data_IF_789207884694
#
_entry.id   IF_789207884694
#
_cell.length_a   1.000
_cell.length_b   1.000
_cell.length_c   1.000
_cell.angle_alpha   90.00
_cell.angle_beta   90.00
_cell.angle_gamma   90.00
#
_symmetry.space_group_name_H-M   'P 1'
#
loop_
_entity.id
_entity.type
_entity.pdbx_description
1 polymer ?
#
# COMPACT_ATOMS: atom_id res chain seq x y z
N UNK A 1 61.30 -74.58 35.47
CA UNK A 1 60.03 -74.79 35.63
C UNK A 1 59.54 -74.30 36.59
N UNK A 2 58.61 -73.24 37.04
CA UNK A 2 57.92 -73.01 37.74
C UNK A 2 56.38 -73.31 37.97
N UNK A 3 55.90 -73.85 38.91
CA UNK A 3 54.82 -74.12 38.92
C UNK A 3 54.46 -73.30 40.39
N UNK A 4 52.80 -72.79 40.11
CA UNK A 4 52.05 -72.42 40.76
C UNK A 4 51.91 -72.88 42.16
N UNK A 5 51.64 -72.03 43.56
CA UNK A 5 50.11 -72.16 44.55
C UNK A 5 50.41 -71.01 44.78
N UNK A 6 48.59 -70.88 44.39
CA UNK A 6 48.14 -69.59 45.13
C UNK A 6 47.72 -69.34 46.73
N UNK A 7 48.29 -68.25 47.52
CA UNK A 7 47.43 -68.29 49.07
C UNK A 7 46.42 -67.07 48.23
N UNK A 8 45.29 -67.54 48.68
CA UNK A 8 43.99 -66.80 48.78
C UNK A 8 43.49 -66.48 50.50
N UNK A 9 44.05 -66.00 51.25
CA UNK A 9 43.60 -65.44 52.38
C UNK A 9 43.40 -64.05 52.61
N UNK A 10 41.99 -63.56 52.92
CA UNK A 10 41.77 -61.94 53.17
C UNK A 10 40.91 -61.22 52.51
N UNK A 11 39.79 -61.82 52.81
CA UNK A 11 38.69 -60.83 52.96
C UNK A 11 38.91 -59.86 53.52
N UNK A 12 39.12 -58.79 53.29
CA UNK A 12 39.12 -57.36 54.17
C UNK A 12 38.20 -56.59 53.51
N UNK A 13 36.83 -57.03 54.75
CA UNK A 13 35.56 -55.90 54.87
C UNK A 13 36.63 -54.43 55.43
N UNK A 14 36.49 -54.03 54.28
CA UNK A 14 36.88 -52.47 54.84
C UNK A 14 35.14 -51.82 55.42
N UNK A 15 35.25 -51.94 56.88
CA UNK A 15 33.97 -50.88 57.45
C UNK A 15 34.80 -49.81 57.92
N UNK A 16 34.62 -49.08 57.21
CA UNK A 16 34.77 -47.39 57.66
C UNK A 16 34.06 -46.40 56.93
N UNK A 17 33.16 -45.82 57.65
CA UNK A 17 32.00 -44.91 56.95
C UNK A 17 32.63 -43.63 57.41
N UNK A 18 33.14 -42.45 56.59
CA UNK A 18 33.89 -41.40 57.24
C UNK A 18 34.52 -41.02 55.71
N UNK A 19 34.15 -40.12 55.14
CA UNK A 19 34.52 -39.08 53.98
C UNK A 19 34.33 -39.18 52.27
N UNK A 20 33.49 -39.91 52.42
CA UNK A 20 33.39 -40.21 50.65
C UNK A 20 32.33 -38.46 50.21
N UNK A 21 31.77 -37.32 51.72
CA UNK A 21 31.42 -36.51 50.86
C UNK A 21 32.15 -35.26 49.91
N UNK A 22 33.49 -35.46 50.57
CA UNK A 22 34.63 -34.06 49.65
C UNK A 22 34.82 -34.36 48.32
N UNK A 23 34.33 -35.69 47.70
CA UNK A 23 34.54 -36.18 46.04
C UNK A 23 33.30 -36.04 45.57
N UNK A 24 31.74 -36.09 45.98
CA UNK A 24 31.15 -36.12 45.59
C UNK A 24 30.32 -34.79 45.20
N UNK A 25 30.66 -34.00 45.98
CA UNK A 25 30.33 -32.61 46.10
C UNK A 25 30.89 -31.50 45.63
N UNK A 26 32.59 -31.60 45.07
CA UNK A 26 33.23 -31.00 44.12
C UNK A 26 32.90 -31.62 42.66
N UNK A 27 32.61 -32.91 42.33
CA UNK A 27 32.25 -33.11 40.77
C UNK A 27 30.43 -32.70 40.68
N UNK A 28 29.52 -32.65 41.81
CA UNK A 28 28.41 -32.25 41.28
C UNK A 28 28.21 -30.72 41.36
N UNK A 29 29.03 -29.85 42.02
CA UNK A 29 29.19 -28.55 41.98
C UNK A 29 30.08 -27.93 40.71
N UNK A 30 31.23 -28.94 39.82
CA UNK A 30 31.75 -28.33 38.52
C UNK A 30 30.95 -28.97 37.31
N UNK A 31 29.92 -29.73 37.64
CA UNK A 31 28.88 -29.99 36.18
C UNK A 31 27.73 -29.17 36.71
N UNK A 32 26.96 -28.68 37.56
CA UNK A 32 26.31 -27.69 37.85
C UNK A 32 26.94 -26.30 36.97
N UNK A 33 27.82 -25.87 37.85
CA UNK A 33 28.45 -24.67 37.08
C UNK A 33 29.06 -24.50 35.62
N UNK A 34 29.09 -25.70 35.27
CA UNK A 34 29.33 -25.98 33.50
C UNK A 34 28.13 -25.54 33.01
N UNK A 35 26.97 -26.65 33.00
CA UNK A 35 25.89 -26.82 32.32
C UNK A 35 25.03 -25.11 32.47
N UNK A 36 24.95 -24.55 33.90
CA UNK A 36 24.53 -23.37 34.44
C UNK A 36 24.97 -22.20 33.07
N UNK A 37 26.33 -21.99 33.33
CA UNK A 37 27.34 -21.03 32.67
C UNK A 37 27.37 -21.45 31.12
N UNK A 38 26.46 -22.52 30.52
CA UNK A 38 26.73 -22.93 29.33
C UNK A 38 25.34 -22.21 28.95
N UNK A 39 23.97 -22.73 29.44
CA UNK A 39 22.61 -22.44 29.75
C UNK A 39 22.53 -20.83 29.25
N UNK A 40 23.10 -20.20 30.65
CA UNK A 40 23.68 -18.69 30.51
C UNK A 40 23.62 -17.73 29.32
N UNK A 41 24.48 -18.40 28.66
CA UNK A 41 25.47 -17.74 28.11
C UNK A 41 24.56 -17.74 26.10
N UNK A 42 23.97 -19.22 26.19
CA UNK A 42 23.28 -19.52 24.96
C UNK A 42 21.74 -18.50 24.96
N UNK A 43 21.40 -18.15 26.18
CA UNK A 43 20.38 -17.01 26.49
C UNK A 43 21.01 -15.60 26.24
N UNK A 44 21.82 -15.46 26.70
CA UNK A 44 22.54 -14.33 26.49
C UNK A 44 23.00 -13.92 25.04
N UNK A 45 23.63 -15.02 24.22
CA UNK A 45 23.63 -15.31 22.88
C UNK A 45 22.74 -15.19 21.95
N UNK A 46 21.32 -15.62 22.16
CA UNK A 46 20.49 -15.88 21.62
C UNK A 46 19.29 -14.50 21.81
N UNK A 47 19.44 -13.86 22.99
CA UNK A 47 19.28 -12.50 23.12
C UNK A 47 19.66 -11.00 22.02
N UNK A 48 21.07 -11.26 22.39
CA UNK A 48 22.29 -10.49 21.60
C UNK A 48 22.02 -10.95 19.87
N UNK A 49 21.40 -11.88 19.12
CA UNK A 49 20.75 -12.20 17.94
C UNK A 49 19.97 -11.51 17.79
N UNK A 50 18.62 -12.04 18.71
CA UNK A 50 17.30 -11.41 18.02
C UNK A 50 17.52 -9.98 18.26
N UNK A 51 18.45 -9.52 18.92
CA UNK A 51 18.66 -7.98 18.84
C UNK A 51 18.79 -7.41 17.74
N UNK A 52 20.36 -8.07 17.54
CA UNK A 52 21.09 -7.61 16.08
C UNK A 52 20.31 -7.80 15.01
N UNK A 53 19.37 -9.19 15.12
CA UNK A 53 18.31 -8.90 14.10
C UNK A 53 17.10 -8.25 13.74
N UNK A 54 16.72 -7.36 14.78
CA UNK A 54 15.54 -6.96 15.27
C UNK A 54 16.39 -5.38 14.92
N UNK A 55 17.62 -4.85 15.17
CA UNK A 55 18.08 -3.70 14.66
C UNK A 55 18.44 -3.66 13.31
N UNK A 56 18.93 -4.68 12.48
CA UNK A 56 19.17 -4.50 11.59
C UNK A 56 17.60 -4.78 10.57
N UNK A 57 16.47 -5.72 11.00
CA UNK A 57 15.63 -5.22 10.19
C UNK A 57 14.50 -3.74 10.33
N UNK A 58 14.92 -2.95 11.22
CA UNK A 58 14.42 -1.73 11.90
C UNK A 58 15.35 -0.79 10.29
N UNK A 59 16.92 -0.84 10.53
CA UNK A 59 17.94 -0.20 9.67
C UNK A 59 17.13 -0.15 8.23
N UNK A 60 16.94 -1.27 8.18
CA UNK A 60 16.38 -2.18 6.35
C UNK A 60 15.28 -1.22 6.49
N UNK A 61 14.24 -1.65 7.25
CA UNK A 61 12.70 -0.62 7.03
C UNK A 61 13.02 0.78 6.93
N UNK A 62 13.39 1.17 7.88
CA UNK A 62 13.99 2.79 7.70
C UNK A 62 14.47 2.67 6.23
N UNK A 63 15.20 2.07 5.69
CA UNK A 63 15.54 2.99 4.42
C UNK A 63 14.97 2.42 3.44
N UNK A 64 14.39 1.50 3.07
CA UNK A 64 13.16 1.08 2.36
C UNK A 64 11.94 2.35 1.96
N UNK A 65 11.75 2.59 3.38
CA UNK A 65 10.73 3.38 3.59
C UNK A 65 11.16 4.78 3.49
N UNK A 66 12.38 4.92 3.58
CA UNK A 66 12.39 6.59 2.79
C UNK A 66 12.86 6.61 1.76
N UNK A 67 13.16 6.05 0.63
CA UNK A 67 13.35 5.96 -0.22
C UNK A 67 12.16 6.07 -1.08
N UNK A 68 11.30 4.81 -0.67
CA UNK A 68 9.89 5.09 -1.48
C UNK A 68 8.84 6.08 -1.03
N UNK A 69 8.87 6.72 0.46
CA UNK A 69 8.39 8.02 0.42
C UNK A 69 8.94 8.70 -0.61
N UNK A 70 10.35 9.33 -0.79
CA UNK A 70 10.53 10.76 -1.66
C UNK A 70 10.19 10.30 -2.17
N UNK A 71 10.39 8.87 -3.13
CA UNK A 71 9.58 8.37 -4.98
C UNK A 71 8.43 8.71 -5.23
N UNK A 72 7.31 8.46 -3.92
CA UNK A 72 5.91 8.12 -4.06
C UNK A 72 5.34 9.98 -3.98
N UNK A 73 6.20 11.05 -2.85
CA UNK A 73 5.84 11.95 -3.14
C UNK A 73 6.62 12.88 -3.98
N UNK A 74 7.50 12.92 -4.69
CA UNK A 74 7.74 13.27 -5.87
C UNK A 74 6.95 12.94 -7.51
N UNK A 75 6.38 12.12 -6.86
CA UNK A 75 5.65 11.38 -8.36
C UNK A 75 4.05 12.24 -8.13
N UNK A 76 3.73 12.16 -7.18
CA UNK A 76 2.51 13.18 -6.18
C UNK A 76 2.37 14.46 -7.01
N UNK A 77 3.83 14.73 -6.76
CA UNK A 77 4.03 16.24 -7.07
C UNK A 77 3.90 16.69 -8.12
N UNK A 78 4.53 15.50 -9.35
CA UNK A 78 4.26 15.64 -10.75
C UNK A 78 2.91 15.37 -10.94
N UNK A 79 1.71 15.01 -10.38
CA UNK A 79 0.53 14.53 -9.97
C UNK A 79 0.38 15.88 -10.25
N UNK A 80 0.26 16.26 -9.23
CA UNK A 80 -0.49 17.78 -9.29
C UNK A 80 -0.15 18.94 -10.07
N UNK A 81 1.08 18.97 -10.73
CA UNK A 81 1.94 19.84 -11.78
C UNK A 81 0.84 19.24 -13.37
N UNK A 82 0.17 17.89 -13.21
CA UNK A 82 -0.63 17.39 -14.33
C UNK A 82 -2.05 18.40 -14.37
N UNK A 83 -2.70 18.29 -12.99
CA UNK A 83 -4.19 18.49 -12.55
C UNK A 83 -3.96 20.35 -12.75
N UNK A 84 -3.15 21.27 -12.76
CA UNK A 84 -3.17 22.32 -12.96
C UNK A 84 -3.17 22.97 -14.76
N UNK A 85 -2.15 22.14 -14.97
CA UNK A 85 -2.39 22.16 -16.42
C UNK A 85 -3.29 22.69 -17.25
N UNK A 86 -3.42 23.79 -17.63
CA UNK A 86 -4.34 23.86 -18.80
C UNK A 86 -3.78 23.92 -20.62
N UNK A 87 -2.73 23.40 -20.43
CA UNK A 87 -2.00 23.75 -21.82
C UNK A 87 -1.73 25.25 -22.23
N UNK A 88 -1.15 24.99 -23.46
CA UNK A 88 -0.58 26.53 -23.91
C UNK A 88 -0.78 26.30 -25.71
N UNK A 89 -1.68 27.59 -26.79
CA UNK A 89 -1.79 27.42 -27.68
C UNK A 89 -0.94 27.47 -28.63
N UNK A 90 -0.49 26.30 -29.17
CA UNK A 90 0.45 26.22 -30.32
C UNK A 90 0.83 26.92 -31.50
N UNK A 91 1.97 26.92 -32.61
CA UNK A 91 1.62 27.31 -33.79
C UNK A 91 0.73 27.38 -34.78
N UNK A 92 0.03 26.40 -34.50
CA UNK A 92 -1.10 25.63 -35.54
C UNK A 92 -2.72 25.98 -35.04
N UNK A 93 -2.57 26.86 -33.95
CA UNK A 93 -3.81 27.10 -32.89
C UNK A 93 -4.51 26.30 -32.28
N UNK A 94 -3.74 24.97 -31.77
CA UNK A 94 -4.24 23.56 -30.79
C UNK A 94 -3.37 23.79 -29.71
N UNK A 95 -4.51 23.63 -28.88
CA UNK A 95 -4.46 23.68 -27.68
C UNK A 95 -3.55 22.49 -27.47
N UNK A 96 -2.38 22.72 -26.77
CA UNK A 96 -1.23 21.32 -26.54
C UNK A 96 -0.98 21.25 -24.81
N UNK A 97 -1.05 20.28 -24.04
CA UNK A 97 -0.17 20.20 -22.68
C UNK A 97 1.15 20.83 -22.95
N UNK A 98 1.41 21.80 -21.68
CA UNK A 98 2.45 21.91 -20.97
C UNK A 98 3.65 21.17 -20.07
N UNK A 99 2.80 20.37 -19.44
CA UNK A 99 3.32 19.58 -18.29
C UNK A 99 3.37 18.03 -18.44
N UNK A 100 4.71 17.51 -18.90
CA UNK A 100 4.92 15.73 -18.89
C UNK A 100 4.14 15.18 -18.12
N UNK A 101 3.97 14.10 -18.23
CA UNK A 101 3.30 13.01 -17.60
C UNK A 101 4.31 12.49 -16.30
N UNK A 102 3.93 12.25 -14.89
CA UNK A 102 5.25 12.16 -14.71
C UNK A 102 4.88 10.32 -14.70
N UNK A 103 6.17 10.07 -14.19
CA UNK A 103 6.96 8.54 -14.17
C UNK A 103 6.88 8.03 -12.73
N UNK A 104 6.46 6.71 -12.81
CA UNK A 104 6.90 5.96 -11.07
C UNK A 104 7.38 4.79 -11.59
N UNK A 105 8.82 4.63 -11.25
CA UNK A 105 9.44 3.30 -11.54
C UNK A 105 10.51 3.02 -10.46
N UNK A 106 10.39 1.83 -9.91
CA UNK A 106 10.53 1.37 -8.75
C UNK A 106 12.64 0.23 -9.00
N UNK A 107 12.97 0.34 -9.89
CA UNK A 107 14.26 -0.23 -10.17
C UNK A 107 15.40 0.45 -9.65
N UNK A 108 15.05 1.61 -9.11
CA UNK A 108 16.12 2.40 -8.07
C UNK A 108 15.92 1.85 -6.91
N UNK A 109 14.97 1.46 -6.20
CA UNK A 109 15.07 1.26 -5.07
C UNK A 109 15.48 0.12 -4.62
N UNK A 110 16.33 0.40 -3.78
CA UNK A 110 17.84 -1.00 -3.61
C UNK A 110 17.36 -1.38 -1.89
N UNK A 111 16.13 -1.37 -1.29
CA UNK A 111 15.70 -2.28 -0.74
C UNK A 111 15.25 -3.67 -0.23
N UNK A 112 15.15 -4.34 0.55
CA UNK A 112 13.93 -5.77 0.28
C UNK A 112 12.76 -5.01 0.69
N UNK A 113 11.53 -5.46 -0.03
CA UNK A 113 10.45 -4.84 -0.28
C UNK A 113 9.84 -6.18 0.94
N UNK A 114 10.04 -6.86 1.08
CA UNK A 114 9.41 -7.90 2.09
C UNK A 114 9.91 -7.52 4.09
N UNK A 115 10.47 -6.18 4.15
CA UNK A 115 10.25 -5.99 5.39
C UNK A 115 8.96 -5.38 5.66
N UNK A 116 8.73 -4.94 4.55
CA UNK A 116 6.66 -3.89 4.36
C UNK A 116 6.11 -4.87 4.55
N UNK A 117 4.64 -4.42 5.32
CA UNK A 117 3.53 -5.18 5.23
C UNK A 117 2.93 -5.55 4.08
N UNK A 118 2.44 -6.75 4.00
CA UNK A 118 2.42 -7.37 2.16
C UNK A 118 1.01 -6.09 1.99
N UNK A 119 0.00 -5.47 2.59
CA UNK A 119 -0.89 -4.94 1.75
C UNK A 119 -0.53 -3.45 1.26
N UNK A 120 0.86 -2.75 2.12
CA UNK A 120 1.50 -1.80 1.73
C UNK A 120 1.83 -1.68 0.70
N UNK A 121 2.99 -3.11 0.27
CA UNK A 121 4.03 -3.28 -0.61
C UNK A 121 3.25 -3.47 -2.03
N UNK A 122 1.92 -4.48 -1.96
CA UNK A 122 0.92 -4.38 -2.87
C UNK A 122 0.21 -3.03 -3.30
N UNK A 123 -0.09 -2.16 -2.75
CA UNK A 123 -0.78 -1.02 -2.98
C UNK A 123 0.62 -0.04 -3.63
N UNK A 124 1.18 -0.05 -2.79
CA UNK A 124 2.84 0.74 -3.58
C UNK A 124 2.94 0.58 -5.14
N UNK A 125 3.36 -1.17 -5.03
CA UNK A 125 3.40 -1.59 -6.59
C UNK A 125 2.38 -2.07 -7.24
N UNK A 126 1.29 -1.67 -7.47
CA UNK A 126 -0.01 -1.49 -7.90
C UNK A 126 -0.10 -0.11 -8.49
N UNK A 127 0.75 1.24 -8.16
CA UNK A 127 0.36 2.20 -8.96
C UNK A 127 1.36 2.71 -9.78
N UNK A 128 2.55 1.82 -10.72
CA UNK A 128 2.93 1.80 -11.94
C UNK A 128 1.79 1.17 -12.77
N UNK A 129 0.69 0.34 -12.76
CA UNK A 129 -0.05 -0.53 -13.64
C UNK A 129 -1.49 0.59 -13.14
N UNK A 130 -1.50 1.04 -12.24
CA UNK A 130 -2.82 2.39 -12.07
C UNK A 130 -2.51 3.50 -12.98
N UNK A 131 -1.33 3.77 -13.22
CA UNK A 131 -0.78 4.76 -14.50
C UNK A 131 -0.93 4.22 -15.42
N UNK A 132 -0.38 3.14 -16.15
CA UNK A 132 -0.56 3.08 -17.38
C UNK A 132 -2.14 2.45 -17.84
N UNK A 133 -2.91 2.23 -16.85
CA UNK A 133 -4.48 2.41 -16.95
C UNK A 133 -5.13 3.79 -17.26
N UNK A 134 -4.43 4.40 -16.56
CA UNK A 134 -4.78 6.24 -16.60
C UNK A 134 -4.21 7.16 -17.83
N UNK A 135 -3.82 6.35 -17.95
CA UNK A 135 -2.67 6.96 -19.39
C UNK A 135 -4.16 6.49 -20.82
N UNK A 136 -4.26 5.13 -20.48
CA UNK A 136 -5.09 4.44 -21.61
C UNK A 136 -6.56 5.36 -21.65
N UNK A 137 -7.10 5.30 -20.26
CA UNK A 137 -8.45 6.10 -20.21
C UNK A 137 -7.99 7.75 -21.33
N UNK A 138 -7.28 8.61 -20.70
CA UNK A 138 -6.87 9.88 -21.45
C UNK A 138 -6.49 9.46 -22.81
N UNK A 139 -5.93 8.36 -23.32
CA UNK A 139 -5.58 8.55 -24.23
C UNK A 139 -6.70 8.21 -25.55
N UNK A 140 -7.54 7.14 -24.87
CA UNK A 140 -8.81 6.75 -25.37
C UNK A 140 -10.33 7.82 -25.43
N UNK A 141 -10.17 9.10 -24.75
CA UNK A 141 -10.75 10.23 -24.73
C UNK A 141 -10.85 10.89 -26.10
N UNK A 142 -12.00 10.41 -26.68
CA UNK A 142 -12.10 11.17 -27.92
C UNK A 142 -12.94 12.88 -27.91
N UNK A 143 -11.29 13.94 -28.23
CA UNK A 143 -11.01 15.25 -28.20
C UNK A 143 -11.38 16.05 -29.01
N UNK A 144 -11.96 17.11 -29.83
CA UNK A 144 -12.11 17.67 -31.23
C UNK A 144 -11.50 18.75 -30.68
N UNK A 145 -10.76 19.19 -31.72
CA UNK A 145 -9.66 20.47 -31.97
C UNK A 145 -11.03 21.91 -32.24
N UNK A 146 -10.74 22.91 -31.44
CA UNK A 146 -9.38 23.21 -30.95
C UNK A 146 -8.78 23.67 -29.82
N UNK A 147 -10.61 23.23 -28.93
CA UNK A 147 -9.79 23.65 -27.56
C UNK A 147 -9.39 21.92 -26.62
N UNK A 148 -9.75 21.02 -26.94
CA UNK A 148 -9.67 19.53 -26.50
C UNK A 148 -9.81 19.32 -25.12
N UNK A 149 -11.19 20.20 -24.49
CA UNK A 149 -11.05 19.95 -23.13
C UNK A 149 -11.16 19.12 -22.65
N UNK A 150 -12.14 18.18 -23.20
CA UNK A 150 -12.59 16.72 -22.86
C UNK A 150 -11.25 15.61 -22.61
N UNK A 151 -10.22 16.35 -23.19
CA UNK A 151 -8.79 15.62 -23.48
C UNK A 151 -8.13 16.34 -21.64
N UNK A 152 -7.91 17.57 -21.40
CA UNK A 152 -7.40 17.95 -20.06
C UNK A 152 -8.41 17.42 -19.13
N UNK A 153 -9.78 17.60 -19.28
CA UNK A 153 -10.56 17.10 -18.04
C UNK A 153 -10.36 15.55 -17.79
N UNK A 154 -9.91 14.52 -18.51
CA UNK A 154 -9.46 12.91 -18.19
C UNK A 154 -8.79 13.22 -17.62
N UNK A 155 -7.67 13.94 -18.09
CA UNK A 155 -5.74 14.21 -17.62
C UNK A 155 -5.91 14.42 -16.07
N UNK A 156 -6.38 15.81 -15.89
CA UNK A 156 -6.88 16.37 -14.77
C UNK A 156 -7.58 15.69 -13.70
N UNK A 157 -8.37 14.55 -14.33
CA UNK A 157 -9.04 13.59 -13.14
C UNK A 157 -8.27 12.48 -12.74
N UNK A 158 -7.68 12.14 -13.94
CA UNK A 158 -7.03 10.42 -13.63
C UNK A 158 -5.60 11.17 -12.77
N UNK A 159 -5.08 11.43 -13.14
CA UNK A 159 -3.96 12.44 -12.39
C UNK A 159 -4.21 12.79 -10.63
N UNK A 160 -5.49 13.39 -10.75
CA UNK A 160 -6.20 13.46 -9.52
C UNK A 160 -6.18 12.38 -8.65
N UNK A 161 -6.82 11.48 -8.97
CA UNK A 161 -6.95 10.00 -8.20
C UNK A 161 -5.78 9.36 -8.45
N UNK A 162 -4.71 9.32 -8.90
CA UNK A 162 -3.79 8.67 -9.48
C UNK A 162 -2.58 9.21 -8.13
N UNK A 163 -2.65 10.46 -8.35
CA UNK A 163 -1.60 11.41 -7.01
C UNK A 163 -2.30 11.61 -5.80
N UNK A 164 -3.71 11.13 -5.44
CA UNK A 164 -4.33 11.28 -4.60
C UNK A 164 -4.04 9.77 -3.37
N UNK A 165 -3.61 8.65 -4.41
CA UNK A 165 -3.56 7.42 -4.09
C UNK A 165 -1.85 7.20 -3.28
N UNK A 166 -1.24 7.56 -4.20
CA UNK A 166 0.53 7.89 -3.68
C UNK A 166 0.80 8.56 -2.45
N UNK A 167 0.01 10.34 -2.48
CA UNK A 167 0.11 10.59 -1.25
C UNK A 167 -0.70 9.55 -0.47
N UNK A 168 -1.96 8.94 -0.23
CA UNK A 168 -2.30 8.32 1.11
C UNK A 168 -0.87 6.92 1.45
N UNK A 169 -0.21 6.70 0.12
CA UNK A 169 0.77 5.31 0.30
C UNK A 169 1.85 6.39 1.13
N UNK A 170 2.38 7.47 0.62
CA UNK A 170 3.65 8.12 1.18
C UNK A 170 3.08 8.26 2.95
N UNK A 171 1.93 8.60 2.90
CA UNK A 171 1.93 8.51 4.35
C UNK A 171 1.46 7.27 5.20
N UNK A 172 1.17 6.64 4.62
CA UNK A 172 0.75 5.42 5.20
C UNK A 172 2.69 4.90 5.42
N UNK A 173 3.29 4.91 4.85
CA UNK A 173 5.12 4.28 4.88
C UNK A 173 5.62 5.30 5.69
N UNK A 174 5.58 6.60 5.96
CA UNK A 174 6.24 7.35 7.20
C UNK A 174 5.68 7.02 8.31
N UNK A 175 4.14 6.71 8.71
CA UNK A 175 3.82 6.18 9.80
C UNK A 175 4.08 4.62 10.27
N UNK A 176 4.16 4.00 9.46
CA UNK A 176 5.25 2.63 9.21
C UNK A 176 6.24 2.38 9.55
N UNK A 177 7.28 3.33 9.32
CA UNK A 177 8.91 3.96 9.64
C UNK A 177 8.90 4.82 10.46
N UNK A 178 7.82 5.23 11.65
CA UNK A 178 7.67 6.36 12.78
C UNK A 178 8.83 7.95 11.69
N UNK A 179 8.92 8.03 10.29
CA UNK A 179 9.42 9.25 10.03
C UNK A 179 8.66 10.38 10.04
N UNK A 180 9.09 11.77 9.97
CA UNK A 180 8.11 12.87 9.82
C UNK A 180 7.25 13.00 9.60
N UNK A 181 5.90 14.05 9.49
CA UNK A 181 4.96 14.27 8.45
C UNK A 181 5.49 14.99 7.12
N UNK A 182 4.53 14.68 6.21
CA UNK A 182 4.87 14.78 4.94
C UNK A 182 4.79 16.47 4.21
N UNK A 183 5.47 17.37 3.77
CA UNK A 183 5.76 18.35 2.85
C UNK A 183 4.54 18.85 1.99
N UNK A 184 3.86 17.75 1.63
CA UNK A 184 3.23 18.10 0.45
C UNK A 184 1.55 18.72 0.99
N UNK A 185 1.65 19.14 2.18
CA UNK A 185 0.58 19.72 2.60
C UNK A 185 1.20 21.32 3.35
N UNK A 186 2.59 21.67 3.14
CA UNK A 186 3.04 22.37 4.00
C UNK A 186 2.22 23.99 3.46
N UNK A 187 2.01 24.21 1.89
CA UNK A 187 1.43 25.14 1.32
C UNK A 187 0.07 24.87 0.58
N UNK A 188 -0.04 25.54 0.38
CA UNK A 188 -1.72 25.95 -1.09
C UNK A 188 -1.32 25.26 -2.12
N UNK A 189 -0.50 25.34 -2.30
CA UNK A 189 -0.08 25.39 -3.74
C UNK A 189 0.94 23.69 -3.74
N UNK A 190 0.88 23.41 -2.34
CA UNK A 190 1.50 22.15 -2.65
C UNK A 190 0.61 20.94 -2.83
N UNK A 191 1.08 19.89 -3.51
CA UNK A 191 0.27 18.68 -4.08
C UNK A 191 -0.88 18.75 -3.72
N UNK A 192 -0.92 17.90 -2.22
CA UNK A 192 -2.49 17.52 -1.61
C UNK A 192 -3.04 18.38 -1.43
N UNK A 193 -3.22 19.91 -0.94
CA UNK A 193 -3.85 20.70 -1.26
C UNK A 193 -4.74 20.88 -2.69
N UNK A 194 -3.89 21.04 -3.83
CA UNK A 194 -4.33 20.79 -5.11
C UNK A 194 -5.02 19.88 -5.45
N UNK A 195 -4.15 18.71 -5.22
CA UNK A 195 -5.20 17.16 -5.81
C UNK A 195 -6.21 17.41 -5.04
N UNK A 196 -6.52 17.37 -3.57
CA UNK A 196 -7.43 17.58 -3.29
C UNK A 196 -8.67 18.55 -3.50
N UNK A 197 -8.33 19.62 -3.76
CA UNK A 197 -9.75 20.70 -4.03
C UNK A 197 -10.20 20.03 -5.60
N UNK A 198 -8.97 19.44 -6.16
CA UNK A 198 -9.76 18.91 -7.90
C UNK A 198 -10.59 18.24 -7.93
N UNK A 199 -9.96 16.73 -6.81
CA UNK A 199 -10.91 16.09 -6.23
C UNK A 199 -12.23 16.26 -5.94
N UNK A 200 -12.48 17.24 -5.06
CA UNK A 200 -13.62 17.98 -4.79
C UNK A 200 -14.60 18.67 -5.79
N UNK A 201 -13.58 19.26 -6.56
CA UNK A 201 -14.58 19.56 -7.53
C UNK A 201 -15.16 18.97 -8.68
N UNK A 202 -14.29 17.67 -8.80
CA UNK A 202 -14.60 16.65 -9.32
C UNK A 202 -16.33 15.73 -9.34
N UNK A 203 -16.06 15.28 -7.93
CA UNK A 203 -16.73 14.67 -7.11
C UNK A 203 -18.44 15.25 -6.98
N UNK A 204 -18.11 16.79 -6.73
CA UNK A 204 -19.00 18.04 -6.80
C UNK A 204 -19.83 17.71 -8.31
N UNK A 205 -18.97 18.08 -9.26
CA UNK A 205 -19.31 17.77 -10.72
C UNK A 205 -20.40 16.93 -11.45
N UNK A 206 -19.87 15.58 -11.29
CA UNK A 206 -20.57 14.09 -11.24
C UNK A 206 -21.46 13.97 -10.14
N UNK A 207 -21.61 14.59 -9.00
CA UNK A 207 -23.02 14.04 -7.92
C UNK A 207 -24.08 15.27 -8.68
N UNK A 208 -23.78 15.96 -9.06
CA UNK A 208 -25.19 16.94 -9.78
C UNK A 208 -25.37 16.47 -11.34
N UNK A 209 -24.22 16.09 -11.98
CA UNK A 209 -24.18 15.45 -13.11
C UNK A 209 -25.20 14.00 -13.14
N UNK A 210 -24.64 13.47 -12.13
CA UNK A 210 -25.76 12.01 -11.72
C UNK A 210 -27.26 12.21 -10.92
N UNK A 211 -27.49 13.45 -10.72
CA UNK A 211 -28.89 13.68 -9.93
C UNK A 211 -29.98 14.25 -11.56
N UNK A 212 -29.02 15.17 -12.35
CA UNK A 212 -29.71 15.79 -13.46
C UNK A 212 -30.04 14.49 -14.29
N UNK A 213 -29.48 13.35 -14.63
CA UNK A 213 -29.59 12.28 -15.68
C UNK A 213 -30.38 12.02 -15.08
N UNK A 214 -30.34 11.32 -13.53
CA UNK A 214 -31.82 11.14 -12.73
C UNK A 214 -33.40 11.35 -12.56
N UNK A 215 -33.14 12.51 -12.74
CA UNK A 215 -34.10 13.84 -12.98
C UNK A 215 -35.08 13.30 -14.22
N UNK A 216 -33.78 13.25 -15.40
CA UNK A 216 -34.22 13.33 -17.03
C UNK A 216 -34.77 11.78 -17.37
N UNK A 217 -34.20 10.85 -16.31
CA UNK A 217 -34.65 9.47 -16.45
C UNK A 217 -36.36 9.52 -15.91
N UNK A 218 -36.38 9.77 -14.76
CA UNK A 218 -37.74 9.80 -13.89
C UNK A 218 -38.72 10.17 -14.83
N UNK A 219 -38.31 11.82 -15.57
CA UNK A 219 -38.98 12.66 -16.43
C UNK A 219 -39.67 11.66 -17.49
N UNK A 220 -38.68 10.99 -18.00
CA UNK A 220 -38.97 10.81 -19.53
C UNK A 220 -39.88 9.10 -18.69
N UNK A 221 -39.75 8.72 -18.13
CA UNK A 221 -40.77 7.24 -17.26
C UNK A 221 -41.93 7.82 -17.12
N UNK A 222 -42.30 8.69 -16.61
CA UNK A 222 -43.90 9.47 -16.43
C UNK A 222 -44.30 9.89 -17.81
N UNK A 223 -43.60 10.44 -18.73
CA UNK A 223 -43.87 11.09 -20.11
C UNK A 223 -44.21 9.40 -20.58
N UNK A 224 -43.73 8.56 -20.91
CA UNK A 224 -44.20 7.08 -21.39
C UNK A 224 -45.00 6.54 -21.12
N UNK A 225 -44.99 6.64 -19.47
CA UNK A 225 -46.50 6.06 -18.64
C UNK A 225 -47.72 6.77 -19.56
N UNK A 226 -47.66 8.17 -19.25
CA UNK A 226 -48.66 9.31 -19.71
C UNK A 226 -49.21 8.78 -21.07
N UNK A 227 -48.07 8.84 -22.69
CA UNK A 227 -48.75 8.07 -23.36
C UNK A 227 -49.01 6.86 -23.38
N UNK A 228 -48.77 5.66 -22.86
CA UNK A 228 -49.42 4.44 -22.44
C UNK A 228 -50.48 4.50 -22.29
N UNK A 229 -51.01 5.04 -21.44
CA UNK A 229 -52.56 5.53 -21.04
C UNK A 229 -53.34 6.28 -21.79
N UNK A 230 -52.58 7.16 -22.89
CA UNK A 230 -53.70 8.14 -23.42
C UNK A 230 -54.31 7.03 -24.41
N UNK A 231 -52.79 6.34 -25.23
CA UNK A 231 -53.51 4.96 -26.30
C UNK A 231 -54.37 3.87 -25.60
N UNK A 232 -53.98 3.50 -24.58
CA UNK A 232 -54.96 2.56 -23.89
C UNK A 232 -56.24 2.77 -23.76
N UNK A 233 -56.60 4.50 -23.55
CA UNK A 233 -57.69 4.60 -23.27
C UNK A 233 -58.54 5.67 -24.67
N UNK A 234 -57.83 5.46 -26.23
CA UNK A 234 -58.39 5.88 -27.59
C UNK A 234 -58.42 4.33 -27.71
N UNK A 235 -57.55 2.98 -28.11
CA UNK A 235 -57.94 1.60 -28.07
C UNK A 235 -59.04 0.71 -27.36
N UNK A 236 -59.67 1.63 -26.11
CA UNK A 236 -60.29 1.05 -25.31
C UNK A 236 -62.32 1.91 -25.76
N UNK A 237 -62.33 2.75 -26.16
CA UNK A 237 -63.43 3.62 -26.56
C UNK A 237 -64.12 2.12 -27.82
N UNK A 238 -65.60 1.94 -27.42
CA UNK A 238 -66.38 0.86 -28.54
C UNK A 238 -66.52 2.22 -29.31
N UNK A 239 -66.29 1.28 -30.80
CA UNK A 239 -67.04 2.59 -31.63
C UNK A 239 -68.01 2.27 -31.43
N UNK A 240 -69.08 3.24 -31.04
CA UNK A 240 -70.51 3.48 -30.93
C UNK A 240 -70.72 4.04 -33.00
N UNK A 241 -70.83 3.48 -33.63
CA UNK A 241 -71.14 3.64 -35.29
C UNK A 241 -71.91 2.43 -35.56
N UNK A 242 -72.95 2.47 -35.17
CA UNK A 242 -74.26 1.73 -35.60
C UNK A 242 -75.19 2.97 -35.82
N UNK A 243 -75.21 2.94 -37.40
CA UNK A 243 -76.00 2.92 -38.72
C UNK A 243 -77.20 3.15 -38.12
N UNK A 244 -78.14 4.02 -38.76
CA UNK A 244 -79.63 4.37 -38.99
C UNK A 244 -79.46 5.56 -40.35
#
# INVERSE_FOLDING_TARGET
MADWFIATEGVKVVKDSGSLWPQIITAVSSIGAALGGVSLTHHFTRKREERATAAKQDSEQLFIATELVFLLEQFADGCAAVVIDSGYVNQDGITVPLTTLPNIDYSAVSGDWRVLPSKLMYRIRELPVLKVQADRAINNTEASPPDYDAFFDARQYEYTRLGLKAIIQARRLRRFANLPDTRLDATPWSAQPTLWNSWRQEMHRRHIQAKLYAQQLATFRIIKQNHQGECNHEYGRPDDNSVS
#
